data_IF_438156583178
#
_entry.id   IF_438156583178
#
_cell.length_a   1.000
_cell.length_b   1.000
_cell.length_c   1.000
_cell.angle_alpha   90.00
_cell.angle_beta   90.00
_cell.angle_gamma   90.00
#
_symmetry.space_group_name_H-M   'P 1'
#
loop_
_entity.id
_entity.type
_entity.pdbx_description
1 polymer ?
#
# COMPACT_ATOMS: atom_id res chain seq x y z
N UNK A 1 5.87 -51.05 16.17
CA UNK A 1 5.37 -50.01 17.07
C UNK A 1 5.74 -49.11 16.00
N UNK A 2 5.11 -48.09 15.17
CA UNK A 2 5.29 -47.09 14.70
C UNK A 2 4.59 -46.19 14.95
N UNK A 3 5.70 -45.27 15.44
CA UNK A 3 5.23 -43.52 15.89
C UNK A 3 5.30 -43.27 14.93
N UNK A 4 3.92 -42.55 14.90
CA UNK A 4 3.58 -41.11 13.70
C UNK A 4 3.21 -40.31 14.54
N UNK A 5 4.56 -39.88 14.40
CA UNK A 5 4.38 -37.74 14.78
C UNK A 5 5.06 -37.41 13.90
N UNK A 6 3.93 -36.56 13.17
CA UNK A 6 4.45 -34.88 13.05
C UNK A 6 3.29 -34.48 12.88
N UNK A 7 2.01 -33.74 13.01
CA UNK A 7 1.44 -32.92 13.20
C UNK A 7 1.34 -31.88 12.02
N UNK A 8 0.84 -32.25 10.72
CA UNK A 8 0.79 -31.22 9.36
C UNK A 8 0.54 -29.68 10.29
N UNK A 9 1.30 -28.63 11.18
CA UNK A 9 1.37 -27.46 11.06
C UNK A 9 0.52 -26.80 9.72
N UNK A 10 -1.33 -26.29 9.99
CA UNK A 10 -1.55 -26.16 8.42
C UNK A 10 -0.44 -25.01 8.07
N UNK A 11 -0.23 -25.15 7.06
CA UNK A 11 1.02 -23.52 6.24
C UNK A 11 0.23 -22.85 6.51
N UNK A 12 0.65 -21.75 6.84
CA UNK A 12 -0.59 -20.15 6.38
C UNK A 12 -0.30 -20.24 5.37
N UNK A 13 -1.23 -19.20 4.74
CA UNK A 13 -1.39 -18.74 3.88
C UNK A 13 -0.87 -17.59 3.64
N UNK A 14 -0.20 -16.82 2.52
CA UNK A 14 1.15 -16.32 2.26
C UNK A 14 0.39 -14.86 2.58
N UNK A 15 -0.56 -14.88 2.43
CA UNK A 15 -1.67 -13.20 2.55
C UNK A 15 -1.70 -13.20 3.86
N UNK A 16 -1.95 -13.83 4.66
CA UNK A 16 -1.92 -14.40 6.39
C UNK A 16 -0.18 -14.29 6.69
N UNK A 17 0.80 -14.83 6.68
CA UNK A 17 1.88 -14.79 6.70
C UNK A 17 2.37 -13.57 6.93
N UNK A 18 2.37 -12.91 5.87
CA UNK A 18 2.45 -11.38 5.53
C UNK A 18 1.92 -10.67 6.26
N UNK A 19 0.71 -10.67 6.70
CA UNK A 19 0.16 -10.09 8.07
C UNK A 19 0.97 -9.97 8.95
N UNK A 20 1.16 -11.24 9.43
CA UNK A 20 1.68 -11.21 10.61
C UNK A 20 3.07 -10.85 10.81
N UNK A 21 3.90 -11.33 9.82
CA UNK A 21 5.51 -10.67 9.80
C UNK A 21 6.02 -8.96 9.30
N UNK A 22 4.43 -8.28 9.34
CA UNK A 22 4.45 -7.32 8.84
C UNK A 22 3.86 -6.04 9.76
N UNK A 23 3.35 -7.07 11.01
CA UNK A 23 2.15 -6.15 11.49
C UNK A 23 2.78 -4.84 12.48
N UNK A 24 3.96 -5.08 12.94
CA UNK A 24 4.44 -3.70 13.99
C UNK A 24 5.34 -3.00 12.54
N UNK A 25 5.56 -3.07 11.75
CA UNK A 25 5.84 -2.56 10.21
C UNK A 25 4.83 -1.54 9.81
N UNK A 26 3.50 -1.83 9.57
CA UNK A 26 2.26 -1.41 9.62
C UNK A 26 1.97 -0.66 11.16
N UNK A 27 1.56 -1.31 11.92
CA UNK A 27 1.68 0.21 12.75
C UNK A 27 2.24 1.35 13.37
N UNK A 28 3.83 0.97 12.96
CA UNK A 28 4.75 1.73 12.87
C UNK A 28 4.18 3.20 11.76
N UNK A 29 3.59 2.81 10.80
CA UNK A 29 3.09 3.89 9.76
C UNK A 29 1.80 4.10 10.08
N UNK A 30 1.15 3.73 10.36
CA UNK A 30 -0.19 4.22 10.97
C UNK A 30 0.10 5.49 12.45
N UNK A 31 1.01 4.97 13.18
CA UNK A 31 1.22 5.60 13.98
C UNK A 31 2.03 7.22 13.81
N UNK A 32 2.20 7.29 12.38
CA UNK A 32 3.10 8.88 12.03
C UNK A 32 2.38 10.06 12.23
N UNK A 33 2.78 11.17 12.63
CA UNK A 33 2.09 12.34 12.50
C UNK A 33 0.98 12.36 11.25
N UNK A 34 1.63 12.08 10.60
CA UNK A 34 1.16 12.84 8.98
C UNK A 34 0.29 11.56 8.73
N UNK A 35 -0.21 10.13 9.02
CA UNK A 35 -1.49 9.40 8.63
C UNK A 35 -2.14 9.44 10.00
N UNK A 36 -2.05 10.10 11.27
CA UNK A 36 -3.20 9.78 12.31
C UNK A 36 -3.75 11.31 11.90
N UNK A 37 -2.98 12.43 11.34
CA UNK A 37 -3.51 13.51 11.04
C UNK A 37 -4.79 13.37 10.03
N UNK A 38 -4.89 12.45 9.16
CA UNK A 38 -5.85 12.13 8.66
C UNK A 38 -7.24 11.50 8.80
N UNK A 39 -7.51 11.20 10.67
CA UNK A 39 -8.45 10.69 11.23
C UNK A 39 -8.94 11.62 12.08
N UNK A 40 -8.05 13.05 12.32
CA UNK A 40 -8.34 14.06 12.89
C UNK A 40 -9.29 15.23 12.31
N UNK A 41 -10.12 15.97 13.40
CA UNK A 41 -10.90 17.06 12.90
C UNK A 41 -9.96 18.07 12.23
N UNK A 42 -8.61 18.09 12.88
CA UNK A 42 -7.93 19.42 12.91
C UNK A 42 -7.35 19.34 11.96
N UNK A 43 -7.35 18.25 10.67
CA UNK A 43 -6.36 18.60 9.80
C UNK A 43 -7.04 19.33 8.72
N UNK A 44 -5.74 20.39 7.61
CA UNK A 44 -5.85 21.23 7.55
C UNK A 44 -5.71 21.13 5.99
N UNK A 45 -6.41 21.62 4.57
CA UNK A 45 -5.95 21.56 3.42
C UNK A 45 -4.46 21.70 2.87
N UNK A 46 -3.70 22.32 3.43
CA UNK A 46 -2.39 22.29 3.47
C UNK A 46 -1.80 21.31 3.51
N UNK A 47 -1.95 20.52 5.15
CA UNK A 47 -1.82 19.12 5.81
C UNK A 47 -1.68 18.12 5.18
N UNK A 48 -3.39 18.01 4.05
CA UNK A 48 -3.90 17.02 3.32
C UNK A 48 -2.88 16.75 1.67
N UNK A 49 -2.65 18.04 1.40
CA UNK A 49 -1.75 18.34 0.53
C UNK A 49 -0.19 17.61 0.67
N UNK A 50 0.38 17.65 1.69
CA UNK A 50 1.71 17.53 1.79
C UNK A 50 1.90 15.79 1.98
N UNK A 51 0.21 15.01 2.57
CA UNK A 51 0.33 13.64 2.83
C UNK A 51 0.23 12.83 1.27
N UNK A 52 -0.68 14.01 0.21
CA UNK A 52 -0.63 13.35 -1.26
C UNK A 52 0.43 13.53 -2.04
N UNK A 53 1.31 14.36 -1.87
CA UNK A 53 2.44 14.77 -1.99
C UNK A 53 3.48 13.37 -2.04
N UNK A 54 3.73 13.58 -0.34
CA UNK A 54 4.35 11.77 0.06
C UNK A 54 3.71 10.69 -0.51
N UNK A 55 2.55 10.13 -0.72
CA UNK A 55 2.31 9.14 -1.03
C UNK A 55 2.15 8.97 -2.54
N UNK A 56 2.27 10.04 -3.60
CA UNK A 56 2.85 10.26 -5.06
C UNK A 56 4.44 9.80 -4.73
N UNK A 57 5.38 10.87 -3.90
CA UNK A 57 6.44 10.42 -3.73
C UNK A 57 6.64 8.90 -3.51
N UNK A 58 6.25 8.24 -2.81
CA UNK A 58 6.42 6.44 -3.23
C UNK A 58 6.26 5.99 -3.78
N UNK A 59 4.65 6.30 -4.20
CA UNK A 59 4.43 4.96 -5.04
C UNK A 59 4.67 5.59 -6.83
N UNK A 60 4.72 6.66 -7.12
CA UNK A 60 4.57 6.60 -8.46
C UNK A 60 6.62 6.74 -8.72
N UNK A 61 7.34 6.55 -8.14
CA UNK A 61 8.82 5.99 -8.12
C UNK A 61 8.69 4.29 -8.24
N UNK A 62 8.27 3.77 -7.49
CA UNK A 62 8.00 2.40 -7.37
C UNK A 62 7.02 1.93 -8.47
N UNK A 63 5.90 2.58 -9.21
CA UNK A 63 5.28 2.28 -10.32
C UNK A 63 6.06 2.23 -11.18
N UNK A 64 6.94 3.12 -11.67
CA UNK A 64 7.76 3.60 -12.85
C UNK A 64 9.36 2.86 -12.55
N UNK A 65 9.47 1.85 -11.72
CA UNK A 65 10.54 1.03 -11.91
C UNK A 65 9.90 -0.20 -11.98
N UNK A 66 8.70 -0.72 -11.35
CA UNK A 66 8.65 -2.01 -11.78
C UNK A 66 6.86 -2.25 -12.58
N UNK A 67 6.73 -1.38 -13.25
CA UNK A 67 5.93 -1.10 -14.52
C UNK A 67 5.25 -2.24 -15.07
N UNK A 68 6.73 -2.96 -15.60
CA UNK A 68 6.45 -4.26 -16.86
C UNK A 68 5.98 -5.05 -15.97
N UNK A 69 6.56 -5.35 -14.89
CA UNK A 69 6.25 -6.59 -13.91
C UNK A 69 5.00 -6.11 -13.60
N UNK A 70 4.12 -4.62 -12.95
CA UNK A 70 2.91 -4.68 -12.56
C UNK A 70 1.87 -4.67 -13.54
N UNK A 71 2.55 -4.44 -14.69
CA UNK A 71 1.43 -5.07 -15.90
C UNK A 71 1.60 -6.55 -15.73
N UNK A 72 2.70 -7.20 -16.12
CA UNK A 72 2.22 -8.62 -16.78
C UNK A 72 2.27 -9.44 -15.07
N UNK A 73 1.80 -9.31 -14.34
CA UNK A 73 1.88 -9.56 -12.61
C UNK A 73 0.01 -9.83 -12.70
N UNK A 74 -0.92 -9.05 -13.15
CA UNK A 74 -1.82 -9.50 -13.24
C UNK A 74 -2.70 -10.50 -14.25
N UNK A 75 -4.47 -11.02 -13.94
CA UNK A 75 -4.85 -11.99 -14.62
C UNK A 75 -5.93 -11.46 -15.14
N UNK A 76 -6.81 -12.17 -15.38
CA UNK A 76 -8.30 -12.20 -16.24
C UNK A 76 -9.21 -11.53 -14.99
N UNK A 77 -8.94 -11.92 -13.51
CA UNK A 77 -9.78 -11.78 -12.26
C UNK A 77 -9.36 -10.51 -11.44
N UNK A 78 -8.28 -10.32 -11.58
CA UNK A 78 -7.37 -8.80 -10.71
C UNK A 78 -6.39 -8.69 -11.55
N UNK A 79 -6.14 -7.04 -11.44
CA UNK A 79 -5.25 -6.21 -12.21
C UNK A 79 -4.55 -4.99 -11.43
N UNK A 80 -3.66 -4.96 -11.30
CA UNK A 80 -2.64 -3.93 -10.54
C UNK A 80 -3.58 -2.58 -11.04
N UNK A 81 -4.17 -1.64 -10.52
CA UNK A 81 -4.17 0.07 -11.06
C UNK A 81 -3.70 0.90 -10.47
N UNK A 82 -2.93 1.73 -11.36
CA UNK A 82 -1.95 2.49 -11.29
C UNK A 82 -2.23 3.56 -9.95
N UNK A 83 -1.33 4.17 -9.12
CA UNK A 83 -2.37 5.18 -7.79
C UNK A 83 -1.61 6.53 -8.31
N UNK A 84 0.09 6.64 -9.08
CA UNK A 84 0.65 7.69 -9.37
C UNK A 84 -0.93 8.59 -10.19
N UNK A 85 -1.54 8.40 -11.18
CA UNK A 85 -2.47 9.35 -11.92
C UNK A 85 -3.46 9.77 -11.21
N UNK A 86 -4.06 9.11 -10.02
CA UNK A 86 -5.43 9.05 -9.07
C UNK A 86 -4.59 10.12 -8.10
N UNK A 87 -3.34 9.90 -7.73
CA UNK A 87 -2.99 11.27 -6.57
C UNK A 87 -2.76 12.27 -6.98
N UNK A 88 -1.95 12.10 -8.58
CA UNK A 88 -1.74 13.56 -9.38
C UNK A 88 -3.22 14.03 -9.73
N UNK A 89 -4.16 13.48 -9.92
CA UNK A 89 -5.49 14.09 -10.00
C UNK A 89 -5.97 15.19 -9.14
N UNK A 90 -5.73 14.27 -8.09
CA UNK A 90 -6.06 14.94 -6.31
C UNK A 90 -5.27 16.20 -6.44
N UNK A 91 -4.49 16.13 -6.55
CA UNK A 91 -3.09 17.29 -6.16
C UNK A 91 -3.53 18.49 -7.26
N UNK A 92 -3.99 18.27 -8.39
CA UNK A 92 -4.33 19.11 -9.46
C UNK A 92 -5.64 19.95 -9.00
N UNK A 93 -6.93 19.05 -8.64
CA UNK A 93 -7.81 19.69 -7.78
C UNK A 93 -7.58 20.57 -7.09
N UNK A 94 -6.65 20.26 -6.13
CA UNK A 94 -6.24 21.39 -4.87
C UNK A 94 -5.47 22.66 -5.76
N UNK A 95 -4.83 22.23 -6.52
CA UNK A 95 -3.71 23.57 -7.49
C UNK A 95 -2.24 23.27 -6.67
N UNK A 96 -2.16 21.98 -6.52
CA UNK A 96 -0.35 21.33 -6.16
C UNK A 96 -0.01 20.74 -7.17
N UNK A 97 1.20 20.42 -7.18
CA UNK A 97 2.22 19.99 -8.28
C UNK A 97 2.27 18.91 -7.24
N UNK A 98 2.67 17.51 -7.99
CA UNK A 98 3.46 16.40 -7.43
C UNK A 98 5.30 16.80 -7.30
N UNK A 99 5.61 15.70 -6.20
CA UNK A 99 6.64 16.07 -6.42
C UNK A 99 7.94 15.48 -7.29
N UNK A 100 9.05 15.65 -7.06
CA UNK A 100 10.04 14.17 -7.91
C UNK A 100 9.38 13.03 -7.31
N UNK A 101 9.48 11.86 -7.82
CA UNK A 101 9.32 10.77 -7.54
C UNK A 101 10.26 10.18 -6.59
N UNK A 102 10.66 9.57 -5.53
CA UNK A 102 11.30 8.96 -4.54
C UNK A 102 11.64 7.65 -5.05
N UNK A 103 13.19 7.52 -5.19
CA UNK A 103 13.90 6.23 -5.66
C UNK A 103 13.09 5.10 -5.11
N UNK A 104 12.83 4.28 -5.76
CA UNK A 104 12.65 3.07 -5.13
C UNK A 104 13.00 1.83 -4.62
N UNK A 105 12.97 1.25 -3.41
CA UNK A 105 13.26 0.22 -2.62
C UNK A 105 13.72 -0.79 -3.49
N UNK A 106 14.80 -1.74 -3.67
CA UNK A 106 15.05 -2.75 -4.41
C UNK A 106 14.47 -3.80 -4.10
N UNK A 107 13.93 -4.81 -5.14
CA UNK A 107 13.18 -5.37 -5.18
C UNK A 107 14.29 -6.61 -6.04
N UNK A 108 15.06 -7.42 -5.30
CA UNK A 108 15.64 -8.62 -6.21
C UNK A 108 15.13 -9.60 -7.21
N UNK A 109 14.18 -9.81 -7.24
CA UNK A 109 13.24 -10.58 -7.84
C UNK A 109 11.54 -10.79 -7.46
N UNK A 110 11.32 -11.04 -8.64
CA UNK A 110 9.75 -11.43 -8.45
C UNK A 110 8.98 -11.27 -7.46
N UNK A 111 9.36 -12.22 -6.20
CA UNK A 111 8.51 -12.02 -4.98
C UNK A 111 8.93 -11.58 -4.09
N UNK A 112 10.15 -10.31 -4.31
CA UNK A 112 9.95 -9.39 -3.21
C UNK A 112 8.70 -8.51 -3.67
N UNK A 113 8.81 -8.51 -5.60
CA UNK A 113 7.36 -7.46 -5.89
C UNK A 113 6.19 -7.60 -5.41
N UNK A 114 5.94 -9.24 -5.35
CA UNK A 114 4.60 -9.47 -4.76
C UNK A 114 4.51 -9.05 -3.33
N UNK A 115 5.98 -8.99 -2.41
CA UNK A 115 5.03 -8.65 -1.15
C UNK A 115 4.99 -6.96 -0.78
N UNK A 116 5.93 -6.25 -1.93
CA UNK A 116 6.09 -4.89 -1.99
C UNK A 116 4.19 -4.09 -2.61
N UNK A 117 3.90 -5.25 -2.92
CA UNK A 117 2.20 -4.86 -3.96
C UNK A 117 1.48 -5.56 -2.89
N UNK A 118 1.97 -6.57 -2.28
CA UNK A 118 0.95 -6.60 -0.51
C UNK A 118 0.30 -5.71 0.04
N UNK A 119 1.28 -4.52 0.49
CA UNK A 119 1.46 -3.76 1.07
C UNK A 119 0.62 -2.64 0.35
N UNK A 120 0.97 -2.35 -0.53
CA UNK A 120 0.24 -1.50 -1.26
C UNK A 120 -1.46 -1.57 -2.06
N UNK A 121 -1.88 -2.82 -2.20
CA UNK A 121 -3.32 -3.36 -2.18
C UNK A 121 -3.69 -3.16 -1.02
N UNK A 122 -3.18 -3.47 0.34
CA UNK A 122 -3.62 -3.61 1.36
C UNK A 122 -4.09 -2.55 1.59
N UNK A 123 -3.07 -1.25 1.43
CA UNK A 123 -3.81 0.25 1.39
C UNK A 123 -4.98 0.64 1.31
N UNK A 124 -5.59 0.14 0.42
CA UNK A 124 -6.94 0.20 -0.30
C UNK A 124 -8.56 0.64 1.05
N UNK A 125 -7.93 -0.67 1.79
CA UNK A 125 -8.97 -1.27 3.15
C UNK A 125 -8.80 -0.10 3.79
N UNK A 126 -7.74 0.81 4.63
CA UNK A 126 -7.74 1.93 5.33
C UNK A 126 -8.02 3.01 4.54
N UNK A 127 -7.83 3.27 2.95
CA UNK A 127 -8.53 4.56 2.49
C UNK A 127 -9.73 4.80 2.35
N UNK A 128 -10.73 3.44 2.49
CA UNK A 128 -11.95 3.57 2.26
C UNK A 128 -12.26 4.45 4.00
N UNK A 129 -11.77 3.92 4.75
CA UNK A 129 -11.71 4.95 5.94
C UNK A 129 -11.35 5.73 6.49
N UNK A 130 -10.17 6.63 5.44
CA UNK A 130 -9.57 7.77 5.36
C UNK A 130 -10.48 8.87 4.62
N UNK A 131 -11.49 8.29 3.44
CA UNK A 131 -12.10 8.53 2.33
C UNK A 131 -13.46 9.56 3.19
N UNK A 132 -13.96 8.24 3.69
CA UNK A 132 -15.46 8.33 4.64
C UNK A 132 -14.98 9.77 5.79
N UNK A 133 -14.12 10.02 6.26
CA UNK A 133 -13.60 10.95 7.29
C UNK A 133 -13.49 12.18 6.52
N UNK A 134 -12.44 11.95 5.47
CA UNK A 134 -12.27 13.06 5.22
C UNK A 134 -13.24 14.15 3.87
N UNK A 135 -14.28 13.34 4.13
CA UNK A 135 -15.36 13.92 3.46
C UNK A 135 -16.24 14.65 4.47
N UNK A 136 -16.22 14.38 5.88
CA UNK A 136 -16.97 14.77 6.50
C UNK A 136 -15.95 16.15 7.80
N UNK A 137 -14.72 16.08 7.66
CA UNK A 137 -13.99 16.73 8.15
C UNK A 137 -13.28 17.89 7.39
N UNK A 138 -12.84 17.51 6.05
CA UNK A 138 -12.29 18.81 5.07
C UNK A 138 -13.35 19.06 3.83
N UNK A 139 -14.18 19.31 4.08
CA UNK A 139 -15.10 19.77 3.00
C UNK A 139 -14.76 20.31 1.94
N UNK A 140 -14.11 21.23 1.70
CA UNK A 140 -13.20 21.84 0.78
C UNK A 140 -12.28 20.81 -0.18
N UNK A 141 -11.56 19.78 0.68
CA UNK A 141 -10.79 18.87 -0.05
C UNK A 141 -11.70 17.74 -0.55
N UNK A 142 -13.26 17.57 -0.68
CA UNK A 142 -13.81 16.12 -0.78
C UNK A 142 -13.71 16.10 -2.54
N UNK A 143 -13.83 17.27 -3.48
CA UNK A 143 -13.34 17.01 -4.63
C UNK A 143 -11.83 16.12 -4.89
N UNK A 144 -11.16 16.31 -4.16
CA UNK A 144 -9.67 15.40 -4.33
C UNK A 144 -9.71 14.45 -3.32
N UNK A 145 -10.26 13.09 -3.47
CA UNK A 145 -10.41 12.08 -2.51
C UNK A 145 -10.24 10.90 -3.59
N UNK A 146 -9.79 10.93 -5.16
CA UNK A 146 -10.04 9.62 -6.11
C UNK A 146 -9.07 8.91 -5.78
N UNK A 147 -7.65 8.89 -4.80
CA UNK A 147 -6.90 7.79 -4.94
C UNK A 147 -7.53 7.32 -3.57
N UNK A 148 -8.10 7.93 -2.49
CA UNK A 148 -8.86 6.99 -0.82
C UNK A 148 -9.90 6.16 -1.47
N UNK A 149 -10.66 6.83 -2.26
CA UNK A 149 -11.93 6.43 -2.66
C UNK A 149 -12.12 4.97 -3.82
N UNK A 150 -10.31 4.83 -3.98
CA UNK A 150 -9.99 2.96 -5.18
C UNK A 150 -10.52 2.06 -4.14
N UNK A 151 -10.55 2.13 -3.27
CA UNK A 151 -10.82 1.31 -2.43
C UNK A 151 -12.01 0.59 -2.31
N UNK A 152 -13.51 1.62 -2.22
CA UNK A 152 -14.86 1.74 -2.79
C UNK A 152 -15.42 1.04 -4.11
N UNK A 153 -14.49 1.12 -5.09
CA UNK A 153 -15.24 0.71 -6.63
C UNK A 153 -15.68 -0.88 -6.32
N UNK A 154 -14.94 -1.75 -5.94
CA UNK A 154 -15.16 -3.26 -5.83
C UNK A 154 -14.00 -3.98 -4.44
N UNK A 155 -15.51 -4.59 -3.65
CA UNK A 155 -15.35 -5.00 -2.54
C UNK A 155 -14.16 -6.01 -2.63
N UNK A 156 -14.56 -7.07 -3.40
CA UNK A 156 -14.06 -7.97 -4.19
C UNK A 156 -12.39 -8.22 -4.74
N UNK A 157 -11.98 -6.76 -4.74
CA UNK A 157 -10.94 -6.86 -5.65
C UNK A 157 -9.71 -7.56 -4.31
N UNK A 158 -9.89 -7.17 -3.64
CA UNK A 158 -8.87 -7.46 -2.05
C UNK A 158 -8.38 -9.25 -2.17
N UNK A 159 -9.95 -9.85 -2.06
CA UNK A 159 -10.37 -10.98 -2.09
C UNK A 159 -9.30 -11.74 -3.59
N UNK A 160 -9.78 -11.52 -5.32
CA UNK A 160 -8.90 -11.43 -6.09
C UNK A 160 -7.55 -11.51 -5.95
N UNK A 161 -6.97 -10.60 -5.40
CA UNK A 161 -5.74 -9.87 -5.17
C UNK A 161 -5.03 -11.31 -4.41
N UNK A 162 -5.44 -11.32 -3.24
CA UNK A 162 -5.00 -12.50 -2.11
C UNK A 162 -4.77 -13.96 -3.12
N UNK A 163 -6.11 -14.20 -3.84
CA UNK A 163 -5.89 -15.76 -4.83
C UNK A 163 -4.99 -15.52 -5.80
N UNK A 164 -4.53 -14.61 -6.37
CA UNK A 164 -3.31 -14.08 -7.57
C UNK A 164 -2.06 -14.21 -6.68
N UNK A 165 -1.94 -14.05 -4.99
CA UNK A 165 -0.83 -13.57 -4.46
C UNK A 165 -0.48 -14.96 -4.10
N UNK A 166 -1.15 -15.74 -3.70
CA UNK A 166 -0.97 -17.74 -2.99
C UNK A 166 -0.16 -18.08 -4.19
N UNK A 167 -1.56 -17.84 -5.31
CA UNK A 167 -0.57 -18.47 -6.42
C UNK A 167 0.91 -18.37 -6.84
N UNK A 168 1.13 -17.13 -6.59
CA UNK A 168 2.27 -16.68 -7.04
C UNK A 168 3.25 -16.79 -6.27
N UNK A 169 2.84 -17.37 -4.38
CA UNK A 169 3.70 -17.48 -3.53
C UNK A 169 3.63 -19.20 -3.22
N UNK A 170 4.16 -19.93 -3.89
CA UNK A 170 3.78 -21.12 -3.88
C UNK A 170 4.44 -21.81 -2.35
N UNK A 171 5.73 -21.53 -2.49
CA UNK A 171 6.64 -22.28 -1.49
C UNK A 171 6.89 -21.55 -0.08
N UNK A 172 7.61 -21.97 0.66
CA UNK A 172 8.17 -20.91 1.66
C UNK A 172 9.33 -20.03 1.59
N UNK A 173 10.16 -20.62 0.67
CA UNK A 173 11.28 -19.59 0.20
C UNK A 173 10.09 -18.33 -0.88
N UNK A 174 9.66 -18.20 -1.62
CA UNK A 174 9.18 -17.43 -2.30
C UNK A 174 8.24 -16.45 -1.40
N UNK A 175 7.58 -17.18 -0.52
CA UNK A 175 6.49 -16.08 0.73
C UNK A 175 7.73 -15.39 1.43
N UNK A 176 8.67 -16.02 2.07
CA UNK A 176 9.84 -15.12 2.91
C UNK A 176 10.29 -14.33 2.49
N UNK A 177 10.73 -14.01 0.67
CA UNK A 177 11.03 -13.20 -0.08
C UNK A 177 10.59 -11.98 0.07
N UNK A 178 8.80 -12.49 -0.52
CA UNK A 178 8.18 -10.97 -0.18
C UNK A 178 8.01 -10.84 1.07
N UNK A 179 7.81 -11.29 2.02
CA UNK A 179 7.82 -10.95 3.78
C UNK A 179 9.10 -9.87 3.31
N UNK A 180 10.16 -9.92 3.01
CA UNK A 180 11.34 -8.82 2.60
C UNK A 180 10.69 -7.92 1.83
N UNK A 181 10.04 -7.91 0.61
CA UNK A 181 9.45 -7.39 -0.04
C UNK A 181 8.69 -6.19 0.65
N UNK A 182 7.99 -6.53 1.21
CA UNK A 182 6.55 -6.11 2.17
C UNK A 182 7.70 -5.08 3.23
N UNK A 183 8.63 -5.92 3.68
CA UNK A 183 9.37 -4.78 4.68
C UNK A 183 9.91 -3.70 3.80
N UNK A 184 10.33 -4.25 3.37
CA UNK A 184 11.44 -3.11 2.11
C UNK A 184 9.95 -1.85 1.95
N UNK A 185 8.80 -2.64 1.42
CA UNK A 185 8.15 -1.15 1.34
C UNK A 185 7.54 -0.60 2.37
N UNK A 186 7.31 -1.29 3.72
CA UNK A 186 6.98 -0.07 4.89
C UNK A 186 7.96 0.53 5.07
N UNK A 187 9.09 0.46 5.09
CA UNK A 187 10.54 1.17 5.70
C UNK A 187 10.41 2.49 4.91
N UNK A 188 10.05 2.61 3.60
CA UNK A 188 9.77 3.35 2.21
C UNK A 188 9.03 3.98 2.66
N UNK A 189 7.59 3.46 2.83
CA UNK A 189 6.33 4.39 3.44
C UNK A 189 7.08 4.81 4.88
N UNK A 190 7.47 4.37 5.70
CA UNK A 190 7.76 4.82 6.96
C UNK A 190 9.08 6.25 6.94
N UNK A 191 9.92 5.97 6.15
CA UNK A 191 11.03 6.80 5.71
C UNK A 191 10.14 8.67 5.31
N UNK A 192 9.45 8.40 4.26
CA UNK A 192 8.82 9.13 3.52
C UNK A 192 7.86 9.87 4.39
N UNK A 193 7.00 9.42 5.18
CA UNK A 193 5.59 9.93 5.85
C UNK A 193 6.79 10.35 7.11
N UNK A 194 7.70 10.25 8.13
CA UNK A 194 8.51 10.46 9.03
C UNK A 194 9.38 11.68 9.00
N UNK A 195 9.42 12.10 7.24
CA UNK A 195 9.58 13.62 7.01
C UNK A 195 8.77 14.51 8.17
N UNK A 196 9.70 15.86 8.28
CA UNK A 196 8.96 16.53 9.33
C UNK A 196 8.58 17.53 7.63
N UNK A 197 7.29 18.24 8.37
CA UNK A 197 6.98 19.53 7.37
C UNK A 197 7.94 20.61 7.14
N UNK A 198 8.87 21.17 7.06
CA UNK A 198 9.37 22.12 7.30
C UNK A 198 8.71 23.25 7.01
N UNK A 199 8.23 23.78 7.79
CA UNK A 199 7.35 25.03 7.71
C UNK A 199 7.73 26.32 7.48
#
# INVERSE_FOLDING_TARGET
MMSLSDGSAAQLTASRLLREATAQQHLAVEQLPAMRALLHDSLSVPDYVQVLRRHHAVLAGWEQRESAWLHASGDADWRYQPRSPLLEQDLAVLRATPPLPAPAPPAPDACNCWGMLYVVEGSRLGGRLIARRLRQTLADAAPALTYFELGHTDAACWRRFQQRLEQALPTPQSRQAAVDGARAMFAHFHTHFALETVA
#
